data_IF_441622241702
#
_entry.id   IF_441622241702
#
_cell.length_a   1.000
_cell.length_b   1.000
_cell.length_c   1.000
_cell.angle_alpha   90.00
_cell.angle_beta   90.00
_cell.angle_gamma   90.00
#
_symmetry.space_group_name_H-M   'P 1'
#
loop_
_entity.id
_entity.type
_entity.pdbx_description
1 polymer ?
#
# COMPACT_ATOMS: atom_id res chain seq x y z
N UNK A 1 -21.06 -35.35 -30.66
CA UNK A 1 -20.51 -33.93 -31.54
C UNK A 1 -21.68 -32.46 -31.41
N UNK A 2 -21.24 -32.39 -29.62
CA UNK A 2 -22.68 -31.29 -29.31
C UNK A 2 -22.41 -30.20 -28.61
N UNK A 3 -21.53 -29.41 -28.86
CA UNK A 3 -21.29 -27.84 -28.04
C UNK A 3 -20.73 -27.44 -29.13
N UNK A 4 -21.33 -26.52 -30.60
CA UNK A 4 -20.55 -25.53 -31.03
C UNK A 4 -21.91 -24.01 -31.60
N UNK A 5 -22.68 -24.04 -30.73
CA UNK A 5 -23.85 -22.88 -30.91
C UNK A 5 -24.18 -22.61 -29.56
N UNK A 6 -23.18 -21.10 -28.94
CA UNK A 6 -23.05 -19.72 -28.71
C UNK A 6 -22.75 -19.35 -28.95
N UNK A 7 -22.07 -18.61 -30.09
CA UNK A 7 -22.12 -17.62 -30.79
C UNK A 7 -22.74 -16.27 -31.44
N UNK A 8 -23.67 -16.30 -30.43
CA UNK A 8 -24.85 -14.84 -30.81
C UNK A 8 -23.67 -13.56 -30.51
N UNK A 9 -23.52 -13.42 -31.74
CA UNK A 9 -23.20 -12.09 -32.60
C UNK A 9 -24.15 -10.77 -31.65
N UNK A 10 -23.27 -10.42 -30.98
CA UNK A 10 -24.34 -8.53 -30.20
C UNK A 10 -23.24 -7.95 -31.04
N UNK A 11 -23.70 -7.29 -32.16
CA UNK A 11 -23.51 -6.24 -32.76
C UNK A 11 -24.39 -5.47 -32.47
N UNK A 12 -24.65 -4.85 -31.24
CA UNK A 12 -25.43 -4.18 -30.73
C UNK A 12 -24.56 -2.59 -30.45
N UNK A 13 -24.49 -1.59 -30.76
CA UNK A 13 -24.32 -0.25 -30.46
C UNK A 13 -24.83 -0.67 -28.99
N UNK A 14 -24.40 -0.57 -27.93
CA UNK A 14 -24.36 -0.02 -26.68
C UNK A 14 -23.25 1.24 -26.32
N UNK A 15 -23.34 2.34 -27.11
CA UNK A 15 -22.98 3.57 -26.35
C UNK A 15 -23.28 4.03 -25.44
N UNK A 16 -22.41 3.59 -24.38
CA UNK A 16 -22.00 3.91 -22.69
C UNK A 16 -20.79 4.66 -22.77
N UNK A 17 -21.24 6.08 -23.16
CA UNK A 17 -20.41 6.95 -23.32
C UNK A 17 -20.38 7.27 -21.51
N UNK A 18 -18.99 7.37 -20.96
CA UNK A 18 -18.85 7.55 -19.80
C UNK A 18 -19.42 6.79 -18.55
N UNK A 19 -18.51 5.99 -18.23
CA UNK A 19 -18.42 6.05 -16.44
C UNK A 19 -17.55 4.74 -16.08
N UNK A 20 -16.53 4.79 -15.51
CA UNK A 20 -16.14 4.49 -14.44
C UNK A 20 -16.28 2.79 -14.03
N UNK A 21 -16.89 1.91 -14.94
CA UNK A 21 -17.34 0.54 -14.78
C UNK A 21 -16.28 -0.42 -16.03
N UNK A 22 -15.61 -0.53 -15.47
CA UNK A 22 -14.48 -1.73 -16.24
C UNK A 22 -13.45 -2.65 -15.05
N UNK A 23 -13.98 -2.49 -13.58
CA UNK A 23 -12.77 -3.22 -13.02
C UNK A 23 -14.03 -4.56 -12.53
N UNK A 24 -15.08 -4.56 -12.49
CA UNK A 24 -15.59 -5.53 -12.22
C UNK A 24 -16.24 -6.96 -12.91
N UNK A 25 -15.43 -7.07 -14.15
CA UNK A 25 -14.84 -8.44 -15.28
C UNK A 25 -13.98 -9.09 -14.32
N UNK A 26 -13.51 -8.49 -13.83
CA UNK A 26 -11.53 -9.38 -13.54
C UNK A 26 -12.20 -10.32 -12.08
N UNK A 27 -13.09 -9.60 -11.37
CA UNK A 27 -13.66 -10.50 -9.96
C UNK A 27 -14.47 -11.71 -10.08
N UNK A 28 -15.48 -11.95 -11.46
CA UNK A 28 -16.26 -12.71 -11.93
C UNK A 28 -14.98 -13.93 -12.29
N UNK A 29 -14.05 -14.01 -12.54
CA UNK A 29 -12.97 -14.50 -13.30
C UNK A 29 -12.81 -15.87 -12.05
N UNK A 30 -12.44 -15.36 -10.77
CA UNK A 30 -12.16 -16.37 -10.07
C UNK A 30 -12.56 -17.05 -9.11
N UNK A 31 -14.31 -16.53 -9.36
CA UNK A 31 -16.00 -17.58 -9.29
C UNK A 31 -15.84 -18.90 -10.29
N UNK A 32 -15.26 -18.20 -11.42
CA UNK A 32 -15.26 -19.17 -12.58
C UNK A 32 -13.82 -20.24 -12.34
N UNK A 33 -12.68 -19.99 -12.28
CA UNK A 33 -11.74 -20.66 -11.85
C UNK A 33 -12.04 -21.95 -11.15
N UNK A 34 -12.59 -21.46 -10.04
CA UNK A 34 -12.73 -22.60 -9.03
C UNK A 34 -14.02 -23.45 -9.65
N UNK A 35 -15.06 -23.03 -10.21
CA UNK A 35 -16.24 -23.82 -10.77
C UNK A 35 -15.52 -24.62 -11.31
N UNK A 36 -14.43 -24.24 -12.98
CA UNK A 36 -14.17 -24.75 -13.88
C UNK A 36 -12.96 -26.32 -13.47
N UNK A 37 -12.33 -25.79 -12.55
CA UNK A 37 -11.89 -27.04 -11.64
C UNK A 37 -12.67 -27.61 -11.13
N UNK A 38 -13.66 -27.72 -10.64
CA UNK A 38 -14.50 -28.68 -9.26
C UNK A 38 -14.87 -29.67 -10.84
N UNK A 39 -14.94 -29.12 -12.34
CA UNK A 39 -15.66 -30.07 -12.64
C UNK A 39 -14.36 -31.55 -13.43
N UNK A 40 -13.12 -31.02 -13.63
CA UNK A 40 -11.99 -32.31 -14.36
C UNK A 40 -11.13 -33.23 -13.58
N UNK A 41 -11.93 -33.48 -12.48
CA UNK A 41 -11.68 -34.45 -11.71
C UNK A 41 -12.48 -35.50 -10.89
N UNK A 42 -13.88 -36.16 -11.33
CA UNK A 42 -13.99 -36.56 -11.01
C UNK A 42 -13.79 -38.23 -9.91
N UNK A 43 -13.07 -37.89 -8.99
CA UNK A 43 -13.04 -38.31 -8.09
C UNK A 43 -12.67 -38.35 -6.39
N UNK A 44 -12.70 -37.20 -5.57
CA UNK A 44 -12.85 -36.46 -4.57
C UNK A 44 -13.83 -36.29 -3.42
N UNK A 45 -14.90 -36.82 -3.78
CA UNK A 45 -16.07 -36.63 -3.03
C UNK A 45 -15.84 -37.66 -1.97
N UNK A 46 -15.31 -38.35 -1.74
CA UNK A 46 -15.38 -38.58 -0.31
C UNK A 46 -13.99 -39.17 0.54
N UNK A 47 -13.00 -38.06 0.39
CA UNK A 47 -11.68 -38.07 1.06
C UNK A 47 -11.92 -36.41 1.84
N UNK A 48 -12.94 -35.42 1.70
CA UNK A 48 -12.83 -34.35 2.77
C UNK A 48 -13.47 -34.60 3.85
N UNK A 49 -14.54 -35.30 3.85
CA UNK A 49 -15.75 -35.02 4.42
C UNK A 49 -15.84 -35.93 5.48
N UNK A 50 -14.78 -36.83 6.19
CA UNK A 50 -14.70 -37.11 7.44
C UNK A 50 -13.24 -37.40 7.99
N UNK A 51 -13.31 -36.76 9.29
CA UNK A 51 -12.59 -36.17 10.37
C UNK A 51 -12.42 -35.13 10.70
N UNK A 52 -12.50 -34.37 11.63
CA UNK A 52 -13.16 -34.12 12.60
C UNK A 52 -12.51 -35.06 13.50
N UNK A 53 -11.98 -34.28 14.72
CA UNK A 53 -11.13 -34.88 15.98
C UNK A 53 -10.24 -35.11 16.07
N UNK A 54 -9.44 -34.25 16.69
CA UNK A 54 -8.15 -34.88 18.12
C UNK A 54 -7.38 -35.26 17.70
N UNK A 55 -5.78 -34.64 17.87
CA UNK A 55 -5.32 -34.57 19.49
C UNK A 55 -4.13 -35.57 19.54
N UNK A 56 -2.89 -35.12 19.89
CA UNK A 56 -1.74 -35.67 20.15
C UNK A 56 -0.59 -36.85 19.76
N UNK A 57 0.77 -36.71 19.97
CA UNK A 57 1.23 -37.22 20.51
C UNK A 57 2.75 -38.18 19.27
N UNK A 58 3.47 -37.11 19.23
CA UNK A 58 5.18 -38.12 19.25
C UNK A 58 5.37 -39.06 18.89
N UNK A 59 5.67 -39.34 17.88
CA UNK A 59 6.82 -40.97 17.42
C UNK A 59 8.42 -40.17 16.20
N UNK A 60 9.26 -40.40 17.37
CA UNK A 60 10.95 -40.62 17.33
C UNK A 60 11.41 -40.91 15.94
N UNK A 61 12.15 -40.58 15.51
CA UNK A 61 13.49 -41.11 14.90
C UNK A 61 13.31 -42.89 13.73
N UNK A 62 13.84 -42.24 12.72
CA UNK A 62 14.87 -43.28 12.05
C UNK A 62 15.48 -42.63 11.03
N UNK A 63 16.85 -42.81 11.00
CA UNK A 63 17.94 -42.07 9.54
C UNK A 63 17.57 -43.42 8.61
N UNK A 64 17.77 -42.61 7.28
CA UNK A 64 19.29 -42.96 6.48
C UNK A 64 18.66 -42.94 4.93
N UNK A 65 19.81 -42.23 4.40
CA UNK A 65 20.35 -42.20 3.13
C UNK A 65 19.46 -42.54 1.80
N UNK A 66 19.24 -41.33 1.33
CA UNK A 66 19.30 -40.71 -0.30
C UNK A 66 18.64 -39.38 -0.62
N UNK A 67 19.94 -38.84 -1.05
CA UNK A 67 19.66 -37.41 -1.89
C UNK A 67 18.71 -36.23 -1.60
N UNK A 68 18.36 -35.25 -1.59
CA UNK A 68 17.21 -34.17 -0.95
C UNK A 68 16.97 -33.34 -2.90
N UNK A 69 15.99 -33.00 -2.46
CA UNK A 69 15.55 -31.63 -2.92
C UNK A 69 14.47 -32.08 -4.35
N UNK A 70 12.71 -32.12 -3.32
CA UNK A 70 12.15 -31.51 -3.87
C UNK A 70 11.92 -30.64 -4.91
N UNK A 71 12.20 -31.05 -6.50
CA UNK A 71 11.43 -30.41 -7.29
C UNK A 71 10.16 -30.30 -8.15
N UNK A 72 9.25 -29.54 -6.85
CA UNK A 72 8.00 -28.68 -7.92
C UNK A 72 7.82 -27.71 -7.36
N UNK A 73 8.53 -26.69 -7.89
CA UNK A 73 8.74 -25.03 -8.32
C UNK A 73 7.58 -25.48 -10.05
N UNK A 74 6.30 -26.02 -9.69
CA UNK A 74 5.05 -25.90 -10.99
C UNK A 74 5.32 -24.38 -11.17
N UNK A 75 6.31 -23.96 -12.36
CA UNK A 75 5.99 -22.78 -12.68
C UNK A 75 4.60 -22.44 -13.52
N UNK A 76 3.95 -21.67 -12.25
CA UNK A 76 2.82 -20.67 -12.94
C UNK A 76 3.09 -20.62 -14.35
N UNK A 77 3.20 -21.08 -15.24
CA UNK A 77 3.09 -20.11 -16.76
C UNK A 77 2.15 -19.13 -16.41
N UNK A 78 2.58 -18.24 -16.52
CA UNK A 78 1.70 -17.00 -16.65
C UNK A 78 1.00 -17.15 -18.08
N UNK A 79 0.04 -17.80 -17.80
CA UNK A 79 -0.96 -18.03 -19.17
C UNK A 79 -1.03 -16.71 -19.14
N UNK A 80 -0.46 -15.81 -20.75
CA UNK A 80 -0.73 -15.20 -21.24
C UNK A 80 -1.87 -14.86 -21.40
N UNK A 81 -3.17 -14.93 -21.08
CA UNK A 81 -4.14 -14.74 -22.17
C UNK A 81 -3.71 -13.29 -22.56
N UNK A 82 -3.74 -13.38 -24.63
CA UNK A 82 -3.61 -11.98 -24.91
C UNK A 82 -4.70 -12.13 -25.35
N UNK A 83 -5.59 -10.92 -24.28
CA UNK A 83 -6.63 -10.16 -24.75
C UNK A 83 -5.82 -9.17 -24.99
N UNK A 84 -6.26 -9.14 -26.75
CA UNK A 84 -6.24 -8.06 -27.87
C UNK A 84 -7.18 -7.05 -27.00
N UNK A 85 -6.72 -6.64 -26.63
CA UNK A 85 -7.41 -4.52 -25.69
C UNK A 85 -7.82 -3.97 -27.32
N UNK A 86 -8.93 -3.91 -27.80
CA UNK A 86 -8.89 -3.11 -29.57
C UNK A 86 -8.60 -1.72 -29.11
N UNK A 87 -8.58 -1.00 -27.99
CA UNK A 87 -8.01 0.39 -27.88
C UNK A 87 -6.70 0.77 -27.78
N UNK A 88 -6.16 1.93 -28.67
CA UNK A 88 -5.07 2.43 -29.19
C UNK A 88 -4.03 2.68 -27.14
N UNK A 89 -4.76 3.29 -26.35
CA UNK A 89 -4.06 3.36 -24.94
C UNK A 89 -3.94 2.44 -24.55
N UNK A 90 -4.71 1.15 -24.09
CA UNK A 90 -4.37 -0.12 -23.78
C UNK A 90 -2.97 -0.75 -24.07
N UNK A 91 -3.04 -0.53 -25.26
CA UNK A 91 -1.72 -1.58 -26.42
C UNK A 91 -0.46 -0.22 -26.08
N UNK A 92 -0.58 0.50 -25.70
CA UNK A 92 0.96 1.67 -25.60
C UNK A 92 1.24 1.77 -24.13
N UNK A 93 0.20 1.33 -23.47
CA UNK A 93 0.20 0.97 -22.26
C UNK A 93 1.14 0.20 -21.88
N UNK A 94 0.54 -1.01 -21.96
CA UNK A 94 1.63 -3.18 -22.21
C UNK A 94 2.79 -2.46 -22.48
N UNK A 95 2.91 -1.91 -24.16
CA UNK A 95 3.95 -1.73 -24.67
C UNK A 95 5.17 -0.96 -23.64
N UNK A 96 4.37 -0.09 -22.61
CA UNK A 96 5.61 0.80 -21.71
C UNK A 96 5.75 0.10 -20.66
N UNK A 97 5.03 -0.81 -20.26
CA UNK A 97 5.11 -1.58 -19.28
C UNK A 97 6.77 -2.67 -19.59
N UNK A 98 6.19 -3.32 -20.74
CA UNK A 98 7.34 -4.02 -20.85
C UNK A 98 8.33 -3.39 -21.58
N UNK A 99 9.16 -2.59 -21.76
CA UNK A 99 9.86 -1.05 -21.88
C UNK A 99 10.65 -0.80 -20.93
N UNK A 100 9.74 -0.99 -19.50
CA UNK A 100 9.98 0.07 -18.34
C UNK A 100 11.38 -1.02 -17.54
N UNK A 101 12.37 -0.47 -17.28
CA UNK A 101 13.35 -0.97 -16.66
C UNK A 101 13.04 -1.15 -15.36
N UNK A 102 12.07 -0.10 -14.45
CA UNK A 102 11.90 -0.40 -13.27
C UNK A 102 10.59 -1.22 -13.40
N UNK A 103 10.02 -1.78 -13.80
CA UNK A 103 8.89 -2.82 -14.43
C UNK A 103 9.90 -4.37 -13.95
N UNK A 104 10.77 -4.46 -14.33
CA UNK A 104 11.98 -5.43 -14.56
C UNK A 104 12.08 -5.76 -13.26
N UNK A 105 13.08 -4.53 -12.29
CA UNK A 105 13.45 -4.37 -11.34
C UNK A 105 12.68 -4.66 -10.57
N UNK A 106 11.56 -4.24 -10.59
CA UNK A 106 10.46 -4.48 -9.49
C UNK A 106 10.15 -6.36 -9.16
N UNK A 107 9.75 -6.83 -10.54
CA UNK A 107 9.84 -8.22 -10.44
C UNK A 107 11.16 -9.20 -9.85
N UNK A 108 12.08 -8.50 -9.96
CA UNK A 108 13.67 -8.90 -9.65
C UNK A 108 13.96 -8.83 -8.44
N UNK A 109 13.84 -7.59 -7.69
CA UNK A 109 13.52 -7.61 -6.41
C UNK A 109 12.49 -7.83 -5.39
N UNK A 110 11.90 -8.31 -6.48
CA UNK A 110 10.06 -9.06 -5.67
C UNK A 110 9.41 -7.70 -5.25
N UNK A 111 9.50 -6.69 -5.71
CA UNK A 111 8.58 -5.73 -5.21
C UNK A 111 7.07 -6.00 -6.30
N UNK A 112 5.61 -5.50 -5.28
CA UNK A 112 4.48 -5.52 -6.10
C UNK A 112 4.39 -4.88 -7.36
N UNK A 113 5.28 -3.33 -7.17
CA UNK A 113 4.88 -2.88 -8.64
C UNK A 113 6.32 -1.81 -8.76
N UNK A 114 6.87 -1.12 -9.82
CA UNK A 114 7.42 -0.15 -9.87
C UNK A 114 7.28 1.27 -9.31
N UNK A 115 6.66 1.39 -8.85
CA UNK A 115 6.42 2.64 -7.39
C UNK A 115 7.25 2.26 -6.38
N UNK A 116 7.26 1.21 -5.73
CA UNK A 116 8.80 1.03 -4.63
C UNK A 116 9.88 1.54 -5.13
N UNK A 117 10.46 2.03 -6.12
CA UNK A 117 11.61 3.05 -6.33
C UNK A 117 11.33 4.42 -6.38
N UNK A 118 10.40 4.51 -6.66
CA UNK A 118 10.02 6.43 -6.01
C UNK A 118 9.86 6.61 -5.08
N UNK A 119 9.51 5.69 -3.83
CA UNK A 119 9.40 5.92 -2.31
C UNK A 119 11.10 5.56 -2.10
N UNK A 120 11.97 4.40 -2.08
CA UNK A 120 13.27 3.93 -1.99
C UNK A 120 14.34 5.44 -2.71
N UNK A 121 14.18 6.03 -3.51
CA UNK A 121 14.33 7.04 -4.42
C UNK A 121 14.44 8.81 -3.84
N UNK A 122 12.93 8.71 -3.22
CA UNK A 122 12.87 10.11 -2.20
C UNK A 122 13.45 9.30 -0.99
N UNK A 123 13.50 8.36 0.01
CA UNK A 123 14.14 7.96 0.93
C UNK A 123 15.56 8.75 0.72
N UNK A 124 16.14 7.93 -0.57
CA UNK A 124 17.89 8.52 -0.42
C UNK A 124 18.26 9.86 -0.52
N UNK A 125 17.29 10.87 -1.27
CA UNK A 125 17.50 12.25 -1.76
C UNK A 125 17.07 12.73 -0.77
N UNK A 126 16.51 12.73 0.38
CA UNK A 126 16.39 13.15 2.04
C UNK A 126 17.40 12.82 2.67
N UNK A 127 18.24 13.97 3.49
CA UNK A 127 19.32 13.51 3.96
C UNK A 127 18.63 12.55 5.79
N UNK A 128 19.57 12.07 6.27
CA UNK A 128 19.30 11.42 6.97
C UNK A 128 17.73 10.15 6.60
N UNK A 129 17.31 10.04 5.50
CA UNK A 129 15.90 8.96 5.19
C UNK A 129 14.80 9.44 5.71
N UNK A 130 13.85 9.02 4.99
CA UNK A 130 12.23 9.23 5.31
C UNK A 130 11.89 8.61 6.91
N UNK A 131 12.37 7.39 6.34
CA UNK A 131 11.74 6.49 7.56
C UNK A 131 12.73 5.92 8.90
N UNK A 132 12.35 5.51 9.88
CA UNK A 132 13.72 5.23 11.11
C UNK A 132 12.80 4.02 11.57
N UNK A 133 13.91 2.91 11.90
CA UNK A 133 13.52 2.18 12.78
C UNK A 133 12.78 2.45 13.88
N UNK A 134 11.38 1.59 14.14
CA UNK A 134 10.08 2.08 15.26
C UNK A 134 9.01 3.28 14.41
N UNK A 135 9.42 3.92 13.29
CA UNK A 135 8.06 4.49 13.12
C UNK A 135 6.97 4.42 12.52
N UNK A 136 5.84 4.96 13.08
CA UNK A 136 4.53 4.65 13.07
C UNK A 136 4.26 5.32 11.42
N UNK A 137 3.84 4.42 10.59
CA UNK A 137 3.77 5.05 8.85
C UNK A 137 2.27 4.93 8.69
N UNK A 138 1.61 6.04 7.92
CA UNK A 138 0.02 5.76 7.10
C UNK A 138 0.76 6.02 5.80
N UNK A 139 0.06 5.20 5.26
CA UNK A 139 0.10 4.46 3.76
C UNK A 139 -1.09 4.93 3.33
N UNK A 140 -1.37 5.98 2.36
CA UNK A 140 -2.53 6.15 1.41
C UNK A 140 -2.83 6.20 0.25
N UNK A 141 -3.24 5.38 -0.02
CA UNK A 141 -3.51 4.67 -1.56
C UNK A 141 -2.68 3.83 -1.61
N UNK A 142 -2.63 2.60 -0.54
CA UNK A 142 -1.51 1.62 -0.75
C UNK A 142 -1.43 0.54 -2.03
N UNK A 143 -2.73 0.04 -2.65
CA UNK A 143 -2.21 -0.54 -3.14
C UNK A 143 -1.62 -0.31 -4.84
N UNK A 144 -0.56 -1.68 -5.23
CA UNK A 144 -0.93 -2.97 -4.67
C UNK A 144 0.26 -3.61 -3.27
N UNK A 145 0.54 -2.66 -2.46
CA UNK A 145 1.09 -2.64 -1.39
C UNK A 145 2.85 -2.46 -1.76
N UNK A 146 3.34 -1.79 -2.71
CA UNK A 146 4.88 -1.68 -2.84
C UNK A 146 5.69 -0.58 -2.37
N UNK A 147 4.71 0.73 -1.46
CA UNK A 147 5.25 1.25 -1.06
C UNK A 147 5.13 0.79 0.59
N UNK A 148 4.08 -0.01 1.44
CA UNK A 148 4.20 -0.68 2.24
C UNK A 148 4.89 -2.00 2.24
N UNK A 149 5.29 -2.55 1.61
CA UNK A 149 6.83 -3.28 1.50
C UNK A 149 7.92 -2.17 1.83
N UNK A 150 8.13 -1.55 1.43
CA UNK A 150 9.49 -0.64 1.56
C UNK A 150 9.22 0.37 3.09
N UNK A 151 8.56 1.01 3.23
CA UNK A 151 8.21 0.96 4.82
C UNK A 151 7.78 0.24 5.44
N UNK A 152 7.38 -0.93 5.70
CA UNK A 152 7.60 -2.07 6.52
C UNK A 152 9.02 -2.86 7.00
N UNK A 153 9.65 -3.00 6.03
CA UNK A 153 11.36 -2.92 6.11
C UNK A 153 12.31 -1.68 6.30
N UNK A 154 12.05 -0.76 6.18
CA UNK A 154 12.44 0.32 6.72
C UNK A 154 12.37 0.53 8.31
N UNK A 155 10.78 0.32 8.61
CA UNK A 155 10.88 0.64 10.12
C UNK A 155 10.87 -0.94 10.98
N UNK A 156 11.28 -2.13 10.61
CA UNK A 156 11.41 -2.86 11.24
C UNK A 156 9.97 -3.37 11.94
N UNK A 157 8.74 -3.68 10.73
CA UNK A 157 7.64 -3.88 11.63
C UNK A 157 7.64 -5.41 11.27
N UNK A 158 8.07 -6.63 10.38
CA UNK A 158 8.41 -7.77 10.48
C UNK A 158 9.57 -8.52 11.41
N UNK A 159 8.88 -9.10 12.21
CA UNK A 159 9.78 -9.50 12.69
C UNK A 159 10.46 -10.68 12.49
N UNK A 160 10.32 -11.63 11.13
CA UNK A 160 10.93 -12.65 10.24
C UNK A 160 12.54 -12.42 10.09
N UNK A 161 13.23 -11.55 10.48
CA UNK A 161 14.92 -10.86 10.53
C UNK A 161 15.71 -12.02 11.89
N UNK A 162 15.71 -13.24 11.87
CA UNK A 162 16.75 -13.56 12.96
C UNK A 162 17.50 -13.28 13.07
N UNK A 163 18.28 -12.62 12.18
CA UNK A 163 20.33 -12.00 12.09
C UNK A 163 20.09 -10.45 12.46
N UNK A 164 19.20 -9.85 12.86
CA UNK A 164 19.19 -8.21 13.82
C UNK A 164 19.42 -9.12 14.98
N UNK A 165 20.32 -8.93 16.20
CA UNK A 165 20.70 -9.16 17.50
C UNK A 165 19.74 -7.49 18.03
N UNK A 166 18.41 -7.98 17.46
CA UNK A 166 17.23 -6.72 17.85
C UNK A 166 16.73 -7.31 19.93
N UNK A 167 18.07 -6.75 20.26
CA UNK A 167 18.16 -7.37 21.90
C UNK A 167 16.86 -6.74 22.77
N UNK A 168 15.99 -5.81 21.86
CA UNK A 168 14.48 -5.81 22.88
C UNK A 168 13.31 -5.75 22.03
N UNK A 169 12.32 -6.61 22.07
CA UNK A 169 10.96 -5.89 21.32
C UNK A 169 10.27 -4.51 21.30
N UNK A 170 11.07 -3.63 21.88
CA UNK A 170 10.95 -2.28 22.25
C UNK A 170 10.72 -1.28 20.71
N UNK A 171 11.35 -1.75 19.57
CA UNK A 171 11.27 -0.97 18.59
C UNK A 171 10.98 -1.42 17.35
N UNK A 172 9.37 -2.16 17.51
CA UNK A 172 8.90 -2.71 16.26
C UNK A 172 8.01 -1.60 15.76
N UNK A 173 7.97 -1.16 14.18
CA UNK A 173 7.46 -0.40 13.85
C UNK A 173 6.09 -0.91 13.31
N UNK A 174 5.26 0.41 13.03
CA UNK A 174 3.94 -0.03 12.58
C UNK A 174 3.52 0.94 11.14
N UNK A 175 3.05 -0.12 10.35
CA UNK A 175 2.58 0.66 8.59
C UNK A 175 1.18 0.41 9.09
N UNK A 176 0.09 1.10 8.98
CA UNK A 176 -0.97 1.37 8.54
C UNK A 176 -1.82 2.12 7.29
N UNK A 177 -2.45 0.77 6.07
CA UNK A 177 -2.17 1.04 5.17
C UNK A 177 -3.73 1.19 4.18
N UNK A 178 -3.95 2.26 3.74
CA UNK A 178 -5.63 2.47 3.33
C UNK A 178 -5.50 2.17 1.63
N UNK A 179 -6.60 1.89 0.85
CA UNK A 179 -6.47 1.88 -0.54
C UNK A 179 -8.26 1.65 -0.35
N UNK A 180 -9.13 2.17 -1.69
CA UNK A 180 -10.21 1.60 -2.20
C UNK A 180 -10.15 0.14 -2.66
N UNK A 181 -9.01 -0.21 -3.36
CA UNK A 181 -8.63 -2.05 -3.92
C UNK A 181 -8.03 -2.39 -2.62
N UNK A 182 -8.57 -3.80 -2.54
CA UNK A 182 -8.02 -4.64 -2.29
C UNK A 182 -6.87 -5.09 -2.68
N UNK A 183 -5.55 -5.61 -1.90
CA UNK A 183 -4.63 -5.88 -2.27
C UNK A 183 -3.94 -7.05 -1.07
N UNK A 184 -3.30 -8.03 -1.43
CA UNK A 184 -2.31 -8.88 -0.79
C UNK A 184 -2.01 -8.37 0.45
N UNK A 185 -2.12 -9.09 1.52
CA UNK A 185 -1.85 -8.69 3.00
C UNK A 185 -0.19 -8.39 3.14
N UNK A 186 0.22 -7.91 3.79
CA UNK A 186 1.22 -7.96 3.99
C UNK A 186 2.36 -8.22 5.40
N UNK A 187 2.89 -8.59 5.88
CA UNK A 187 3.53 -8.70 7.02
C UNK A 187 4.17 -7.85 7.88
N UNK A 188 3.51 -7.39 8.74
CA UNK A 188 3.52 -6.56 10.31
C UNK A 188 2.88 -5.33 9.65
N UNK A 189 2.12 -5.29 8.27
CA UNK A 189 0.93 -3.73 7.77
C UNK A 189 -0.29 -4.22 8.03
N UNK A 190 -0.64 -3.39 8.84
CA UNK A 190 -2.32 -3.24 8.91
C UNK A 190 -3.05 -2.51 7.58
N UNK A 191 -3.72 -3.28 7.16
CA UNK A 191 -4.62 -2.94 5.93
C UNK A 191 -6.16 -2.76 5.86
N UNK A 192 -6.50 -2.03 5.60
CA UNK A 192 -7.80 -0.96 5.51
C UNK A 192 -8.34 -0.36 3.96
N UNK A 193 -8.59 -1.93 3.22
CA UNK A 193 -9.04 -1.94 1.96
C UNK A 193 -10.95 -1.41 1.87
N UNK A 194 -10.94 -1.03 1.17
CA UNK A 194 -12.07 -0.33 1.02
C UNK A 194 -12.69 1.17 1.40
N UNK A 195 -11.82 1.58 1.83
CA UNK A 195 -11.97 2.77 2.82
C UNK A 195 -11.76 4.14 1.53
N UNK A 196 -12.64 4.99 1.50
CA UNK A 196 -12.48 6.19 0.90
C UNK A 196 -11.39 7.40 1.52
N UNK A 197 -10.65 7.58 1.32
CA UNK A 197 -9.85 8.78 1.68
C UNK A 197 -10.45 9.99 1.75
N UNK A 198 -11.48 10.27 1.18
CA UNK A 198 -12.11 11.29 1.36
C UNK A 198 -12.90 11.48 2.34
N UNK A 199 -13.13 10.75 3.02
CA UNK A 199 -13.98 10.22 4.33
C UNK A 199 -12.49 10.16 5.60
N UNK A 200 -11.88 11.23 5.82
CA UNK A 200 -11.20 11.43 6.51
C UNK A 200 -11.26 11.74 7.88
N UNK A 201 -12.43 11.53 8.34
CA UNK A 201 -12.98 11.21 9.85
C UNK A 201 -12.74 9.36 10.25
N UNK A 202 -13.11 8.71 9.34
CA UNK A 202 -12.87 7.22 9.00
C UNK A 202 -11.51 7.01 9.44
N UNK A 203 -10.89 7.53 8.28
CA UNK A 203 -9.35 7.27 8.44
C UNK A 203 -8.59 7.56 9.56
N UNK A 204 -9.10 8.68 10.38
CA UNK A 204 -8.28 9.17 11.62
C UNK A 204 -8.87 7.97 12.59
N UNK A 205 -9.89 7.68 12.66
CA UNK A 205 -10.64 6.87 13.52
C UNK A 205 -10.09 5.68 13.38
N UNK A 206 -9.86 4.74 12.17
CA UNK A 206 -8.76 3.54 12.33
C UNK A 206 -7.47 3.33 12.57
N UNK A 207 -6.83 4.67 12.01
CA UNK A 207 -5.75 4.72 12.56
C UNK A 207 -5.43 4.51 13.55
N UNK A 208 -6.37 5.65 14.66
CA UNK A 208 -6.16 5.75 15.74
C UNK A 208 -6.46 3.83 16.86
N UNK A 209 -7.58 3.50 16.23
CA UNK A 209 -7.66 2.09 16.62
C UNK A 209 -6.41 0.98 16.23
N UNK A 210 -5.97 1.14 15.11
CA UNK A 210 -4.61 0.74 14.63
C UNK A 210 -3.68 0.79 15.51
N UNK A 211 -3.12 2.14 15.83
CA UNK A 211 -2.50 2.21 17.34
C UNK A 211 -2.20 1.97 18.26
N UNK A 212 -3.68 2.24 18.86
CA UNK A 212 -4.24 1.68 19.95
C UNK A 212 -3.85 -0.10 20.39
N UNK A 213 -5.00 -0.93 19.26
CA UNK A 213 -4.07 -2.36 19.24
C UNK A 213 -3.02 -2.44 19.43
N UNK A 214 -1.89 -1.88 18.38
CA UNK A 214 -0.71 -2.42 17.98
C UNK A 214 0.47 -2.34 19.78
N UNK A 215 0.18 -1.01 19.96
CA UNK A 215 0.54 -1.04 21.70
C UNK A 215 -0.01 -1.78 22.61
N UNK A 216 -1.56 -2.25 23.25
CA UNK A 216 -1.84 -2.91 23.73
C UNK A 216 -1.40 -4.40 23.70
N UNK A 217 -1.39 -5.01 22.44
CA UNK A 217 -0.85 -6.45 22.00
C UNK A 217 0.68 -6.11 22.53
N UNK A 218 1.42 -5.35 22.32
CA UNK A 218 3.01 -5.46 22.70
C UNK A 218 2.79 -5.04 24.75
N UNK A 219 2.33 -4.73 25.34
CA UNK A 219 2.32 -4.49 26.26
C UNK A 219 1.75 -5.73 27.56
N UNK A 220 1.17 -6.11 26.63
CA UNK A 220 0.31 -7.91 27.09
C UNK A 220 1.67 -8.53 26.95
N UNK A 221 2.24 -9.03 25.80
CA UNK A 221 3.63 -9.67 25.93
C UNK A 221 4.21 -9.45 26.83
N UNK A 222 4.62 -8.48 27.39
CA UNK A 222 6.05 -7.95 28.19
C UNK A 222 5.85 -8.51 29.38
N UNK A 223 4.30 -9.30 30.10
CA UNK A 223 4.33 -9.96 31.41
C UNK A 223 4.26 -8.72 32.42
N UNK A 224 3.90 -7.47 32.09
CA UNK A 224 4.39 -6.66 33.51
C UNK A 224 2.73 -6.19 33.48
N UNK A 225 2.34 -6.42 34.52
CA UNK A 225 0.75 -6.14 35.34
C UNK A 225 0.62 -4.50 34.83
N UNK A 226 -0.65 -4.21 34.12
CA UNK A 226 -1.23 -3.01 33.18
C UNK A 226 -1.35 -2.45 34.40
N UNK A 227 -0.44 -0.72 34.83
CA UNK A 227 -0.60 0.17 36.02
C UNK A 227 -1.48 0.62 35.52
N UNK A 228 -3.14 0.79 36.31
CA UNK A 228 -4.21 1.85 36.08
C UNK A 228 -3.72 3.06 35.74
N UNK A 229 -4.50 3.18 34.50
CA UNK A 229 -5.00 4.44 34.23
C UNK A 229 -4.06 5.85 34.27
N UNK A 230 -3.23 6.05 33.45
CA UNK A 230 -2.83 6.86 33.32
C UNK A 230 -3.42 6.84 31.85
N UNK A 231 -3.98 8.02 31.29
CA UNK A 231 -4.62 8.35 29.71
C UNK A 231 -3.39 8.42 29.05
N UNK A 232 -2.48 7.79 28.78
CA UNK A 232 -1.47 8.00 28.13
C UNK A 232 -1.84 8.60 26.78
N UNK A 233 -1.34 10.00 26.54
CA UNK A 233 -2.19 10.11 24.83
C UNK A 233 -1.20 8.74 23.88
N UNK A 234 -2.41 8.76 22.52
CA UNK A 234 -1.55 7.39 21.51
C UNK A 234 -0.52 8.21 20.91
N UNK A 235 0.82 7.64 20.52
CA UNK A 235 1.56 8.16 20.11
C UNK A 235 1.10 8.64 18.61
N UNK A 236 1.48 9.71 18.20
CA UNK A 236 1.34 10.39 16.97
C UNK A 236 2.17 9.57 15.78
N UNK A 237 1.59 9.90 14.53
CA UNK A 237 2.54 8.92 12.99
C UNK A 237 3.54 9.78 13.26
N UNK A 238 4.57 9.24 12.57
CA UNK A 238 6.13 9.48 11.99
C UNK A 238 5.90 9.82 10.73
N UNK A 239 5.51 9.30 10.02
CA UNK A 239 5.26 9.71 8.63
C UNK A 239 4.12 9.26 8.12
N UNK A 240 3.59 10.10 6.89
CA UNK A 240 2.27 10.02 5.95
C UNK A 240 2.61 9.86 4.88
N UNK A 241 2.47 9.14 3.80
CA UNK A 241 2.69 8.81 2.67
C UNK A 241 1.35 9.06 1.94
N UNK A 242 1.84 9.11 -0.02
CA UNK A 242 0.60 9.42 -0.63
C UNK A 242 1.03 9.24 -1.94
N UNK A 243 1.15 7.39 -2.73
CA UNK A 243 1.03 7.80 -4.37
C UNK A 243 -0.10 7.71 -4.99
N UNK A 244 -1.31 8.29 -4.08
CA UNK A 244 -2.52 8.05 -4.77
C UNK A 244 -3.20 9.08 -5.64
N UNK A 245 -3.65 8.68 -6.82
CA UNK A 245 -4.22 10.14 -8.03
C UNK A 245 -5.58 10.29 -7.84
N UNK A 246 -6.30 10.81 -8.32
CA UNK A 246 -7.73 10.25 -8.99
C UNK A 246 -8.02 9.83 -10.26
N UNK A 247 -9.14 9.57 -10.54
CA UNK A 247 -9.72 9.18 -11.48
C UNK A 247 -8.98 10.05 -13.10
N UNK A 248 -8.19 10.23 -13.80
CA UNK A 248 -7.84 11.39 -14.59
C UNK A 248 -8.56 11.10 -16.32
N UNK A 249 -9.46 12.39 -16.43
CA UNK A 249 -9.84 12.49 -17.44
C UNK A 249 -8.88 12.79 -18.48
N UNK A 250 -7.26 12.95 -18.54
CA UNK A 250 -6.91 13.71 -19.16
C UNK A 250 -7.30 15.63 -19.65
N UNK A 251 -7.96 15.62 -18.89
CA UNK A 251 -8.35 17.72 -18.92
C UNK A 251 -8.04 18.40 -17.37
N UNK A 252 -6.55 19.23 -17.63
CA UNK A 252 -6.23 19.71 -16.59
C UNK A 252 -7.21 20.24 -16.01
N UNK A 253 -8.20 20.91 -16.63
CA UNK A 253 -9.84 22.02 -15.62
C UNK A 253 -10.42 20.87 -15.00
N UNK A 254 -10.36 19.70 -14.86
CA UNK A 254 -10.94 18.79 -14.16
C UNK A 254 -10.23 17.90 -13.25
N UNK A 255 -8.87 17.66 -13.77
CA UNK A 255 -7.73 16.63 -13.14
C UNK A 255 -7.00 17.43 -12.05
N UNK A 256 -6.50 18.69 -12.41
CA UNK A 256 -6.23 19.22 -11.08
C UNK A 256 -7.11 19.45 -10.04
N UNK A 257 -8.35 19.96 -9.93
CA UNK A 257 -9.56 20.42 -8.98
C UNK A 257 -9.63 18.95 -8.33
N UNK A 258 -9.54 18.05 -8.96
CA UNK A 258 -9.89 16.52 -8.44
C UNK A 258 -8.77 16.06 -7.35
N UNK A 259 -7.33 16.17 -8.23
CA UNK A 259 -6.36 16.15 -7.39
C UNK A 259 -6.18 16.87 -5.97
N UNK A 260 -6.14 18.18 -6.26
CA UNK A 260 -6.78 18.83 -5.21
C UNK A 260 -7.15 18.57 -3.73
N UNK A 261 -8.22 18.39 -4.07
CA UNK A 261 -9.52 18.01 -3.24
C UNK A 261 -9.08 16.87 -2.56
N UNK A 262 -8.31 15.86 -3.15
CA UNK A 262 -7.90 14.66 -2.91
C UNK A 262 -6.62 14.66 -1.51
N UNK A 263 -5.86 15.96 -2.17
CA UNK A 263 -4.39 16.24 -1.20
C UNK A 263 -4.53 16.65 0.06
N UNK A 264 -5.79 17.66 0.00
CA UNK A 264 -6.19 18.61 1.12
C UNK A 264 -6.97 17.45 1.80
N UNK A 265 -7.63 16.23 1.29
CA UNK A 265 -8.57 15.52 2.82
C UNK A 265 -6.80 14.60 2.63
N UNK A 266 -6.10 14.69 2.37
CA UNK A 266 -4.84 13.78 3.19
C UNK A 266 -4.09 14.45 4.23
N UNK A 267 -4.11 15.53 3.74
CA UNK A 267 -3.40 16.43 4.15
C UNK A 267 -3.78 17.02 6.00
N UNK A 268 -5.80 16.74 5.32
CA UNK A 268 -6.46 16.73 7.22
C UNK A 268 -6.02 15.68 7.82
N UNK A 269 -6.25 14.31 7.39
CA UNK A 269 -5.71 13.06 7.90
C UNK A 269 -3.86 13.28 8.73
N UNK A 270 -3.33 13.80 7.92
CA UNK A 270 -1.67 13.95 8.24
C UNK A 270 -2.00 15.36 9.58
N UNK A 271 -1.99 16.42 9.30
CA UNK A 271 -2.23 17.12 10.53
C UNK A 271 -3.05 17.08 11.63
N UNK A 272 -3.89 15.72 11.47
CA UNK A 272 -4.61 15.33 12.90
C UNK A 272 -4.01 14.11 13.49
N UNK A 273 -3.33 13.42 12.94
CA UNK A 273 -2.59 12.38 13.54
C UNK A 273 -1.23 12.18 13.59
N UNK A 274 -0.32 13.30 13.23
CA UNK A 274 1.13 13.58 13.45
C UNK A 274 1.72 13.99 14.32
N UNK A 275 2.84 13.25 14.97
CA UNK A 275 3.49 13.63 15.81
C UNK A 275 4.52 15.11 15.41
N UNK A 276 4.34 16.25 16.52
CA UNK A 276 6.08 16.60 16.16
C UNK A 276 7.24 16.42 15.58
N UNK A 277 7.97 17.19 14.29
CA UNK A 277 9.06 16.66 13.60
C UNK A 277 8.52 15.36 12.40
N UNK A 278 7.36 15.17 12.41
CA UNK A 278 7.00 14.06 11.47
C UNK A 278 6.96 14.77 10.00
N UNK A 279 7.34 13.78 8.76
CA UNK A 279 7.48 13.87 7.64
C UNK A 279 5.87 13.60 6.68
N UNK A 280 5.78 14.20 6.15
CA UNK A 280 5.19 14.12 5.01
C UNK A 280 5.60 13.88 3.42
N UNK A 281 4.59 12.98 2.84
CA UNK A 281 4.47 12.89 1.43
C UNK A 281 4.01 12.63 0.64
N UNK A 282 3.49 13.77 -0.34
CA UNK A 282 2.08 13.29 -1.34
C UNK A 282 2.64 13.24 -2.45
N UNK A 283 1.92 12.65 -3.55
CA UNK A 283 2.05 13.03 -5.02
C UNK A 283 1.07 13.67 -5.47
N UNK A 284 1.23 15.00 -6.02
CA UNK A 284 1.17 15.98 -7.06
C UNK A 284 1.06 16.00 -8.29
N UNK A 285 0.17 17.04 -8.93
CA UNK A 285 0.51 16.67 -10.75
C UNK A 285 1.10 18.47 -10.73
N UNK A 286 2.03 18.73 -11.25
CA UNK A 286 2.76 20.12 -10.86
C UNK A 286 1.68 20.70 -12.11
N UNK A 287 1.56 21.79 -11.10
CA UNK A 287 0.45 23.39 -11.43
C UNK A 287 0.58 24.25 -10.46
N UNK A 288 -0.29 25.35 -10.74
CA UNK A 288 -0.16 26.47 -9.79
C UNK A 288 -0.54 25.84 -8.09
N UNK A 289 -1.72 25.57 -8.30
CA UNK A 289 -2.47 25.08 -7.56
C UNK A 289 -1.62 23.74 -6.18
N UNK A 290 -0.79 23.24 -7.46
CA UNK A 290 0.51 22.55 -6.41
C UNK A 290 1.40 23.55 -5.47
N UNK A 291 1.51 24.84 -5.84
CA UNK A 291 2.35 25.42 -5.51
C UNK A 291 1.51 26.08 -4.29
N UNK A 292 0.55 26.95 -4.41
CA UNK A 292 -0.07 26.85 -3.36
C UNK A 292 -0.97 26.42 -2.20
N UNK A 293 -0.94 24.79 -2.48
CA UNK A 293 -1.09 23.35 -1.16
C UNK A 293 0.48 23.84 -0.92
N UNK A 294 1.56 23.66 -1.78
CA UNK A 294 2.67 23.60 -0.60
C UNK A 294 2.95 24.47 0.02
N UNK A 295 2.35 26.18 0.07
CA UNK A 295 2.37 27.18 0.86
C UNK A 295 1.51 26.42 1.99
N UNK A 296 0.69 25.98 2.00
CA UNK A 296 -0.29 25.76 2.62
C UNK A 296 0.49 24.61 3.59
N UNK A 297 1.03 23.83 3.15
CA UNK A 297 1.41 22.56 3.91
C UNK A 297 2.90 23.62 4.63
N UNK A 298 3.50 24.21 4.49
CA UNK A 298 4.47 25.05 4.64
C UNK A 298 4.35 25.46 6.04
N UNK A 299 2.99 26.09 6.50
CA UNK A 299 2.46 26.68 7.45
C UNK A 299 2.55 25.25 8.78
N UNK A 300 2.25 23.98 8.59
CA UNK A 300 2.59 23.29 9.43
C UNK A 300 3.84 22.52 9.55
N UNK A 301 5.09 22.70 9.05
CA UNK A 301 5.96 22.02 8.81
C UNK A 301 7.22 23.46 9.35
N UNK A 302 7.04 24.08 10.27
CA UNK A 302 7.70 25.18 10.39
C UNK A 302 9.52 24.84 10.80
N UNK A 303 10.22 25.47 10.83
CA UNK A 303 11.47 25.27 11.69
C UNK A 303 11.68 25.14 13.01
N UNK A 304 12.15 23.93 13.75
CA UNK A 304 12.00 24.42 15.05
C UNK A 304 13.78 23.97 15.67
N UNK A 305 14.20 24.18 16.66
CA UNK A 305 15.01 24.14 17.18
C UNK A 305 15.78 22.41 17.20
N UNK A 306 14.87 21.75 17.25
CA UNK A 306 15.20 20.15 17.40
C UNK A 306 15.12 19.33 16.06
N UNK A 307 14.91 19.82 15.15
CA UNK A 307 14.57 19.06 13.93
C UNK A 307 14.54 20.56 12.91
N UNK A 308 15.43 20.11 11.53
CA UNK A 308 15.91 20.80 10.55
C UNK A 308 14.16 20.51 9.93
N UNK A 309 13.66 21.58 9.60
CA UNK A 309 12.49 21.24 8.44
C UNK A 309 12.56 21.66 6.94
N UNK A 310 12.18 21.56 6.16
CA UNK A 310 11.88 21.67 4.43
C UNK A 310 10.36 21.24 4.27
N UNK A 311 10.48 22.15 3.29
CA UNK A 311 9.39 22.09 1.89
C UNK A 311 9.69 21.94 0.47
N UNK A 312 9.82 20.74 -0.05
CA UNK A 312 10.06 21.28 -1.50
C UNK A 312 9.34 19.84 -2.24
N UNK A 313 9.38 19.95 -3.82
CA UNK A 313 9.17 19.35 -4.25
C UNK A 313 10.36 18.35 -5.07
N UNK A 314 10.47 17.16 -5.20
CA UNK A 314 11.29 16.38 -5.97
C UNK A 314 10.44 15.16 -6.83
N UNK A 315 11.10 14.89 -8.08
CA UNK A 315 10.48 14.21 -9.10
C UNK A 315 11.63 13.13 -9.09
N UNK A 316 11.13 11.90 -8.63
CA UNK A 316 11.81 10.53 -8.84
C UNK A 316 12.37 9.97 -10.40
N UNK A 317 13.18 9.82 -10.18
CA UNK A 317 13.68 9.19 -11.32
C UNK A 317 13.14 8.07 -12.12
N UNK A 318 12.67 7.26 -10.95
CA UNK A 318 11.37 5.96 -11.48
C UNK A 318 10.10 6.66 -11.93
N UNK A 319 10.17 8.02 -12.07
CA UNK A 319 8.58 9.11 -12.67
C UNK A 319 8.92 8.86 -14.21
N UNK A 320 7.66 8.20 -14.67
CA UNK A 320 7.59 8.37 -16.47
C UNK A 320 8.19 10.13 -16.91
N UNK A 321 9.23 10.43 -17.69
CA UNK A 321 9.59 11.35 -18.47
C UNK A 321 8.06 12.36 -19.13
N UNK A 322 7.40 11.84 -19.11
CA UNK A 322 6.10 12.42 -19.88
C UNK A 322 5.18 12.47 -18.82
N UNK A 323 5.21 12.09 -17.40
CA UNK A 323 4.30 12.34 -16.54
C UNK A 323 4.49 13.92 -15.76
N UNK A 324 3.32 14.58 -15.39
CA UNK A 324 3.41 15.52 -15.03
C UNK A 324 3.57 15.08 -13.08
N UNK A 325 3.80 14.69 -13.14
CA UNK A 325 3.78 13.81 -11.31
C UNK A 325 5.12 14.55 -10.60
N UNK A 326 4.73 14.85 -9.87
CA UNK A 326 6.02 15.11 -8.85
C UNK A 326 5.32 15.31 -7.55
N UNK A 327 6.43 14.67 -6.11
CA UNK A 327 6.34 14.63 -5.06
C UNK A 327 6.56 16.01 -3.75
N UNK A 328 5.48 16.41 -3.58
CA UNK A 328 5.75 17.07 -2.47
C UNK A 328 6.73 16.91 -0.81
N UNK A 329 7.09 16.30 -0.38
CA UNK A 329 7.97 16.31 0.85
C UNK A 329 8.13 17.43 1.84
N UNK A 330 7.51 17.41 2.66
CA UNK A 330 7.61 18.26 4.05
C UNK A 330 8.26 17.24 5.32
N UNK A 331 8.96 17.86 6.33
CA UNK A 331 9.77 17.33 7.42
C UNK A 331 9.58 18.71 8.46
N UNK A 332 9.27 18.34 9.56
CA UNK A 332 9.27 18.84 10.92
C UNK A 332 8.06 19.39 11.30
N UNK A 333 6.79 18.49 11.33
CA UNK A 333 5.80 18.89 11.77
C UNK A 333 5.42 19.50 13.01
N UNK A 334 4.77 20.71 13.45
CA UNK A 334 4.39 21.09 14.23
C UNK A 334 2.83 22.02 14.21
N UNK A 335 2.29 21.88 14.73
CA UNK A 335 0.76 22.62 15.00
C UNK A 335 1.09 23.91 15.25
N UNK A 336 0.41 25.04 14.53
CA UNK A 336 1.16 26.38 14.79
C UNK A 336 0.29 26.66 15.65
N UNK A 337 1.29 27.38 16.92
CA UNK A 337 0.26 28.02 18.08
C UNK A 337 -0.91 28.73 17.68
N UNK A 338 -1.99 28.66 18.46
CA UNK A 338 -3.09 30.10 18.68
C UNK A 338 -2.25 30.52 19.28
N UNK A 339 -2.68 32.13 18.64
CA UNK A 339 -1.90 32.90 18.82
C UNK A 339 -2.81 33.75 20.04
N UNK A 340 -2.25 33.43 21.29
CA UNK A 340 -3.01 33.99 22.57
C UNK A 340 -3.46 35.25 21.99
N UNK A 341 -4.64 35.57 21.70
CA UNK A 341 -5.26 36.88 21.56
C UNK A 341 -5.41 37.85 23.57
N UNK A 342 -4.06 38.40 23.31
CA UNK A 342 -4.06 39.01 24.32
C UNK A 342 -5.23 40.37 24.29
#
# INVERSE_FOLDING_TARGET
>A
MFWLCCLISINGKLDLYTTGYRRNIIMTLESCFWAAFGAILPDIDHFIASRSTSIEHSFYCLNSRSLPYCLTNQVVSCLIISIRSNDGSSQRWIARQRSDPYVKRAHLESYRCRSAFKLLQLNDKISGGIFKPGDIVVDCGAAPGSWCQVASSLTNCNNNNNNLKASNNQNKGLVIAFDLLNFAPLPGVITHCGVDLNNWSECINLINQSISSHFNNNNNNDGKPLQPEKQKSLPGVDVVLSDIAPNVAGMREIDIPAMMKLAYNILRVAISVSKEGATFVIKLFQSQEAEEFKQTVSQFYTLNSKCPSFTRFIKPEASRKESSEIYLVARGFQLPQSKQDN
#
